data_IF_149564073685
#
_entry.id   IF_149564073685
#
_cell.length_a   1.000
_cell.length_b   1.000
_cell.length_c   1.000
_cell.angle_alpha   90.00
_cell.angle_beta   90.00
_cell.angle_gamma   90.00
#
_symmetry.space_group_name_H-M   'P 1'
#
loop_
_entity.id
_entity.type
_entity.pdbx_description
1 polymer ?
#
# COMPACT_ATOMS: atom_id res chain seq x y z
N UNK A 1 -9.14 -37.51 -3.02
CA UNK A 1 -9.83 -35.85 -3.50
C UNK A 1 -8.72 -35.24 -3.86
N UNK A 2 -7.90 -34.67 -4.74
CA UNK A 2 -6.85 -34.28 -5.41
C UNK A 2 -6.43 -33.03 -5.08
N UNK A 3 -6.24 -32.32 -4.23
CA UNK A 3 -5.22 -31.14 -3.69
C UNK A 3 -4.66 -30.91 -4.73
N UNK A 4 -5.39 -29.82 -5.75
CA UNK A 4 -4.11 -29.27 -6.96
C UNK A 4 -3.57 -28.08 -6.22
N UNK A 5 -2.21 -28.63 -6.05
CA UNK A 5 -1.49 -27.70 -5.27
C UNK A 5 -1.10 -26.81 -6.34
N UNK A 6 -1.78 -25.89 -6.65
CA UNK A 6 -1.41 -24.43 -6.93
C UNK A 6 0.44 -24.50 -7.37
N UNK A 7 0.87 -24.24 -8.70
CA UNK A 7 2.60 -24.88 -9.25
C UNK A 7 2.78 -23.01 -8.27
N UNK A 8 4.92 -23.09 -8.75
CA UNK A 8 5.08 -22.51 -8.18
C UNK A 8 5.18 -20.85 -8.70
N UNK A 9 5.04 -19.94 -7.98
CA UNK A 9 4.53 -18.77 -9.07
C UNK A 9 5.98 -17.80 -9.58
N UNK A 10 7.05 -18.79 -9.41
CA UNK A 10 8.25 -18.15 -9.94
C UNK A 10 8.66 -18.42 -11.69
N UNK A 11 7.53 -19.28 -12.30
CA UNK A 11 8.03 -19.35 -13.50
C UNK A 11 7.92 -17.57 -13.82
N UNK A 12 8.68 -17.61 -14.98
CA UNK A 12 9.14 -16.27 -15.19
C UNK A 12 8.20 -15.45 -16.18
N UNK A 13 7.54 -14.54 -15.59
CA UNK A 13 6.29 -13.88 -16.07
C UNK A 13 6.83 -13.35 -17.31
N UNK A 14 6.73 -14.42 -18.40
CA UNK A 14 6.37 -13.88 -19.80
C UNK A 14 5.49 -12.31 -19.97
N UNK A 15 6.18 -11.86 -19.74
CA UNK A 15 5.67 -10.42 -20.10
C UNK A 15 5.44 -10.06 -21.59
N UNK A 16 4.16 -9.64 -21.95
CA UNK A 16 3.73 -9.77 -23.19
C UNK A 16 4.50 -8.15 -24.08
N UNK A 17 5.13 -8.86 -25.30
CA UNK A 17 6.08 -7.42 -25.54
C UNK A 17 5.38 -6.34 -25.61
N UNK A 18 5.92 -5.15 -25.56
CA UNK A 18 5.59 -3.87 -25.35
C UNK A 18 4.58 -3.35 -26.51
N UNK A 19 3.35 -2.71 -26.15
CA UNK A 19 2.12 -2.69 -27.30
C UNK A 19 1.57 -3.11 -27.73
N UNK A 20 1.58 -4.46 -27.53
CA UNK A 20 0.49 -5.57 -28.00
C UNK A 20 -1.12 -5.23 -27.01
N UNK A 21 -2.22 -6.13 -28.10
CA UNK A 21 -3.10 -5.76 -27.22
C UNK A 21 -3.47 -7.23 -26.00
N UNK A 22 -2.38 -8.21 -26.01
CA UNK A 22 -2.33 -8.76 -24.95
C UNK A 22 -1.72 -7.76 -23.82
N UNK A 23 -1.36 -7.00 -23.90
CA UNK A 23 -0.59 -6.42 -22.89
C UNK A 23 -1.41 -5.45 -21.76
N UNK A 24 -2.90 -4.87 -22.42
CA UNK A 24 -3.72 -4.24 -21.99
C UNK A 24 -4.53 -5.29 -21.37
N UNK A 25 -4.64 -6.55 -21.57
CA UNK A 25 -5.51 -7.73 -21.16
C UNK A 25 -4.99 -7.87 -19.51
N UNK A 26 -3.82 -8.20 -20.09
CA UNK A 26 -2.82 -8.78 -18.92
C UNK A 26 -2.64 -7.78 -17.30
N UNK A 27 -2.15 -6.35 -17.90
CA UNK A 27 -2.21 -5.63 -17.22
C UNK A 27 -3.44 -5.80 -15.98
N UNK A 28 -4.72 -5.00 -16.70
CA UNK A 28 -5.87 -5.17 -16.26
C UNK A 28 -6.17 -6.31 -15.18
N UNK A 29 -5.48 -7.45 -15.64
CA UNK A 29 -5.77 -8.85 -14.56
C UNK A 29 -4.90 -8.73 -13.22
N UNK A 30 -3.53 -8.39 -13.92
CA UNK A 30 -2.67 -7.70 -12.92
C UNK A 30 -2.78 -7.18 -11.82
N UNK A 31 -3.58 -6.12 -12.37
CA UNK A 31 -3.71 -4.72 -11.40
C UNK A 31 -4.49 -5.24 -10.56
N UNK A 32 -6.16 -6.02 -10.65
CA UNK A 32 -7.14 -6.21 -10.24
C UNK A 32 -6.74 -7.34 -9.01
N UNK A 33 -5.62 -8.22 -8.88
CA UNK A 33 -5.01 -9.19 -8.41
C UNK A 33 -4.03 -8.14 -7.04
N UNK A 34 -3.59 -7.67 -7.91
CA UNK A 34 -2.38 -6.44 -6.60
C UNK A 34 -3.44 -5.96 -6.02
N UNK A 35 -4.55 -5.50 -6.38
CA UNK A 35 -5.13 -4.23 -5.27
C UNK A 35 -6.00 -5.09 -4.45
N UNK A 36 -5.98 -6.79 -4.79
CA UNK A 36 -6.59 -7.55 -3.75
C UNK A 36 -5.73 -8.02 -2.71
N UNK A 37 -4.72 -7.85 -3.02
CA UNK A 37 -3.67 -8.71 -2.14
C UNK A 37 -3.43 -7.88 -0.98
N UNK A 38 -3.53 -7.85 0.63
CA UNK A 38 -3.38 -7.37 1.49
C UNK A 38 -2.71 -7.03 2.02
N UNK A 39 -1.12 -7.26 1.20
CA UNK A 39 -0.38 -6.51 1.72
C UNK A 39 0.32 -5.22 0.61
N UNK A 40 -0.51 -5.24 -0.56
CA UNK A 40 -0.64 -3.75 -1.09
C UNK A 40 -2.56 -3.04 -0.67
N UNK A 41 -3.25 -3.52 -0.81
CA UNK A 41 -4.57 -3.17 -0.37
C UNK A 41 -4.56 -1.84 0.96
N UNK A 42 -5.69 -1.29 0.82
CA UNK A 42 -5.27 -0.39 1.74
C UNK A 42 -4.74 -0.58 3.16
N UNK A 43 -3.91 0.12 4.00
CA UNK A 43 -4.16 -0.22 5.47
C UNK A 43 -5.61 0.04 6.43
N UNK A 44 -6.31 1.04 6.13
CA UNK A 44 -7.31 1.35 6.73
C UNK A 44 -7.91 1.24 8.09
N UNK A 45 -8.22 -0.26 7.84
CA UNK A 45 -8.63 -1.12 9.14
C UNK A 45 -7.47 -1.47 10.29
N UNK A 46 -6.14 -1.11 10.08
CA UNK A 46 -5.30 -1.37 10.84
C UNK A 46 -4.71 0.46 11.40
N UNK A 47 -4.59 1.26 10.71
CA UNK A 47 -4.95 2.62 11.20
C UNK A 47 -5.53 3.31 12.03
N UNK A 48 -7.44 2.94 11.72
CA UNK A 48 -8.06 3.92 12.48
C UNK A 48 -8.38 3.11 14.01
N UNK A 49 -7.92 1.63 14.25
CA UNK A 49 -7.83 1.65 15.51
C UNK A 49 -7.30 2.20 16.75
N UNK A 50 -6.05 2.75 16.38
CA UNK A 50 -5.01 3.39 16.87
C UNK A 50 -5.53 4.82 17.13
N UNK A 51 -4.75 5.55 17.96
CA UNK A 51 -5.07 6.86 18.06
C UNK A 51 -3.54 7.08 17.56
N UNK A 52 -3.73 8.27 16.75
CA UNK A 52 -2.77 8.86 15.83
C UNK A 52 -2.50 10.54 16.58
N UNK A 53 -2.92 10.92 17.43
CA UNK A 53 -2.90 12.64 17.91
C UNK A 53 -2.72 12.78 19.19
N UNK A 54 -2.39 11.87 20.44
CA UNK A 54 -2.39 11.79 21.53
C UNK A 54 -0.79 12.52 21.54
N UNK A 55 -0.46 13.22 22.21
CA UNK A 55 0.36 14.29 23.07
C UNK A 55 0.80 15.44 21.87
N UNK A 56 -0.42 15.80 20.75
CA UNK A 56 -0.01 16.75 20.00
C UNK A 56 1.02 16.88 18.94
N UNK A 57 1.48 16.17 19.40
CA UNK A 57 3.17 16.30 18.32
C UNK A 57 3.21 15.62 17.34
N UNK A 58 2.41 14.95 16.76
CA UNK A 58 2.10 14.24 15.59
C UNK A 58 1.95 15.51 14.26
N UNK A 59 3.30 15.69 13.71
CA UNK A 59 3.58 15.87 12.29
C UNK A 59 2.65 15.17 10.85
N UNK A 60 3.28 14.24 11.27
CA UNK A 60 2.70 13.53 10.04
C UNK A 60 2.09 11.97 10.48
N UNK A 61 0.93 11.65 10.10
CA UNK A 61 0.45 10.26 10.21
C UNK A 61 0.22 9.36 9.40
N UNK A 62 -0.31 8.41 9.34
CA UNK A 62 -0.66 7.47 7.68
C UNK A 62 -1.61 8.42 6.99
N UNK A 63 -2.38 9.11 7.22
CA UNK A 63 -3.45 9.46 6.11
C UNK A 63 -2.81 10.72 5.82
N UNK A 64 -3.56 10.75 4.21
CA UNK A 64 -3.14 12.03 3.91
C UNK A 64 -3.78 12.69 2.68
N UNK A 65 -3.85 13.96 2.46
CA UNK A 65 -4.42 14.80 1.96
C UNK A 65 -6.24 15.03 2.43
N UNK A 66 -6.88 15.36 1.72
CA UNK A 66 -8.28 16.30 2.18
C UNK A 66 -9.31 14.69 2.27
N UNK A 67 -8.41 13.65 1.46
CA UNK A 67 -9.57 12.46 1.33
C UNK A 67 -8.72 11.10 2.17
N UNK A 68 -7.82 11.56 3.13
CA UNK A 68 -7.48 10.89 4.50
C UNK A 68 -7.13 9.35 3.83
N UNK A 69 -6.26 9.00 3.07
CA UNK A 69 -6.28 8.59 2.13
C UNK A 69 -4.64 7.33 3.16
N UNK A 70 -4.91 6.31 3.02
CA UNK A 70 -3.64 5.50 4.23
C UNK A 70 -2.63 5.22 3.31
N UNK A 71 -1.54 6.39 2.88
CA UNK A 71 -0.53 6.61 1.56
C UNK A 71 0.93 7.11 2.12
N UNK A 72 1.03 7.34 3.26
CA UNK A 72 2.22 8.38 4.24
C UNK A 72 2.98 7.05 3.89
N UNK A 73 4.69 7.66 3.79
CA UNK A 73 5.38 6.43 3.45
C UNK A 73 6.44 6.20 5.13
N UNK A 74 6.03 7.52 5.47
CA UNK A 74 6.83 7.70 7.16
C UNK A 74 6.05 8.50 8.10
N UNK A 75 6.16 7.93 9.21
CA UNK A 75 5.65 9.19 10.44
C UNK A 75 6.54 9.83 10.62
N UNK A 76 6.58 11.51 11.14
CA UNK A 76 7.36 12.16 11.44
C UNK A 76 6.14 13.30 12.88
N UNK A 77 7.06 13.54 13.95
CA UNK A 77 6.74 14.32 15.06
C UNK A 77 7.72 15.52 15.66
N UNK A 78 6.83 16.20 16.05
CA UNK A 78 7.87 17.51 16.38
C UNK A 78 8.48 17.06 17.69
N UNK A 79 9.68 17.65 17.65
CA UNK A 79 10.91 17.62 18.80
C UNK A 79 10.16 18.30 20.49
N UNK A 80 8.52 19.09 20.40
CA UNK A 80 8.35 19.99 21.36
C UNK A 80 7.67 20.93 20.56
N UNK A 81 6.74 21.12 21.54
CA UNK A 81 6.17 22.06 20.94
C UNK A 81 6.65 23.84 20.72
N UNK A 82 7.29 23.89 21.47
CA UNK A 82 8.77 25.30 21.39
C UNK A 82 10.16 24.90 21.08
N UNK A 83 10.46 23.56 20.20
CA UNK A 83 11.56 23.19 20.07
C UNK A 83 11.84 23.72 18.73
N UNK A 84 13.43 24.55 18.66
CA UNK A 84 14.18 24.49 17.34
C UNK A 84 14.92 23.26 17.39
N UNK A 85 15.35 23.25 15.89
CA UNK A 85 16.17 22.11 15.53
C UNK A 85 16.47 22.21 14.20
N UNK A 86 17.70 21.87 13.73
CA UNK A 86 18.17 22.03 12.85
C UNK A 86 19.42 21.81 12.86
#
# INVERSE_FOLDING_TARGET
>A
RATTRRGPVTAPLAYPPAGDAAQKSFIKDATERLLRLPTVASKQFLITIGDRTVGGLTVRDQMVGPWQTPVADVAVTASGFEATTG
#
